data_IF_467912332142
#
_entry.id   IF_467912332142
#
_cell.length_a   1.000
_cell.length_b   1.000
_cell.length_c   1.000
_cell.angle_alpha   90.00
_cell.angle_beta   90.00
_cell.angle_gamma   90.00
#
_symmetry.space_group_name_H-M   'P 1'
#
loop_
_entity.id
_entity.type
_entity.pdbx_description
1 polymer ?
#
# COMPACT_ATOMS: atom_id res chain seq x y z
N UNK A 1 2.12 11.54 25.48
CA UNK A 1 0.85 11.63 24.81
C UNK A 1 0.78 12.68 23.96
N UNK A 2 1.43 12.81 22.20
CA UNK A 2 0.57 13.52 21.27
C UNK A 2 -0.89 14.04 21.69
N UNK A 3 -1.37 15.24 21.61
CA UNK A 3 -2.21 15.73 21.52
C UNK A 3 -3.15 16.66 20.70
N UNK A 4 -2.34 16.81 19.43
CA UNK A 4 -2.62 17.92 18.22
C UNK A 4 -3.03 16.72 17.33
N UNK A 5 -3.66 17.16 16.23
CA UNK A 5 -4.46 16.06 14.88
C UNK A 5 -2.74 15.75 14.21
N UNK A 6 -3.12 14.42 14.36
CA UNK A 6 -2.30 13.81 13.32
C UNK A 6 -2.61 13.38 11.78
N UNK A 7 -1.62 13.31 11.01
CA UNK A 7 -1.76 12.69 9.40
C UNK A 7 -0.45 11.65 9.17
N UNK A 8 -1.31 10.99 9.07
CA UNK A 8 -0.36 9.23 8.62
C UNK A 8 0.39 9.51 7.23
N UNK A 9 1.16 9.26 6.73
CA UNK A 9 1.75 9.23 5.10
C UNK A 9 2.26 8.14 4.81
N UNK A 10 1.30 7.34 3.91
CA UNK A 10 2.14 6.01 2.98
C UNK A 10 2.66 6.71 1.73
N UNK A 11 3.95 5.73 1.46
CA UNK A 11 4.77 5.96 0.32
C UNK A 11 3.79 5.69 -0.99
N UNK A 12 2.49 5.05 -1.35
CA UNK A 12 2.19 4.60 -1.94
C UNK A 12 0.83 4.72 -2.11
N UNK A 13 0.08 4.41 -3.20
CA UNK A 13 -1.28 4.42 -3.26
C UNK A 13 -1.78 2.80 -2.42
N UNK A 14 -1.03 1.52 -2.61
CA UNK A 14 -1.22 0.36 -2.29
C UNK A 14 -0.66 0.45 -0.67
N UNK A 15 0.36 0.78 -0.81
CA UNK A 15 0.84 0.92 1.23
C UNK A 15 -0.25 1.57 2.11
N UNK A 16 -0.69 2.70 1.33
CA UNK A 16 -2.02 3.32 2.39
C UNK A 16 -3.20 2.16 2.19
N UNK A 17 -3.79 1.46 1.27
CA UNK A 17 -4.20 -0.14 1.85
C UNK A 17 -3.95 -0.58 2.57
N UNK A 18 -2.92 -1.36 2.76
CA UNK A 18 -1.88 -1.92 3.81
C UNK A 18 -2.16 -1.46 5.13
N UNK A 19 -1.51 -0.27 5.15
CA UNK A 19 -1.92 0.62 6.43
C UNK A 19 -3.28 0.94 6.91
N UNK A 20 -4.79 1.13 6.04
CA UNK A 20 -5.71 1.05 6.76
C UNK A 20 -6.18 0.17 6.84
N UNK A 21 -5.49 -1.14 6.21
CA UNK A 21 -6.84 -2.56 6.43
C UNK A 21 -5.53 -2.82 8.09
N UNK A 22 -4.74 -2.57 8.51
CA UNK A 22 -3.70 -2.93 9.67
C UNK A 22 -4.45 -1.92 10.94
N UNK A 23 -4.85 -0.68 10.59
CA UNK A 23 -5.59 0.23 11.24
C UNK A 23 -6.75 -0.31 11.68
N UNK A 24 -7.89 -0.23 10.90
CA UNK A 24 -8.70 -1.62 10.68
C UNK A 24 -9.14 -2.57 11.81
N UNK A 25 -8.04 -3.22 11.87
CA UNK A 25 -8.14 -4.65 12.54
C UNK A 25 -7.56 -3.79 14.27
N UNK A 26 -7.42 -2.82 14.28
CA UNK A 26 -7.04 -2.34 15.52
C UNK A 26 -8.30 -1.19 15.99
N UNK A 27 -8.99 -0.90 15.36
CA UNK A 27 -10.27 -0.22 15.40
C UNK A 27 -9.96 1.28 14.96
N UNK A 28 -9.26 1.44 14.64
CA UNK A 28 -9.04 2.56 13.81
C UNK A 28 -9.08 3.37 12.62
N UNK A 29 -10.06 3.90 12.25
CA UNK A 29 -10.25 4.29 11.51
C UNK A 29 -9.75 6.34 10.44
N UNK A 30 -8.79 6.52 9.94
CA UNK A 30 -8.10 8.22 9.66
C UNK A 30 -8.87 8.43 8.81
N UNK A 31 -9.14 9.51 8.40
CA UNK A 31 -9.88 10.55 7.65
C UNK A 31 -8.84 10.55 6.37
N UNK A 32 -9.28 9.81 5.03
CA UNK A 32 -8.07 10.03 3.98
C UNK A 32 -8.53 11.71 3.42
N UNK A 33 -7.16 12.02 3.39
CA UNK A 33 -7.06 13.11 2.84
C UNK A 33 -6.39 13.69 1.83
N UNK A 34 -5.87 14.43 0.65
CA UNK A 34 -5.72 14.33 -0.61
C UNK A 34 -4.04 15.33 0.04
N UNK A 35 -3.71 16.19 0.68
CA UNK A 35 -2.78 16.69 0.61
C UNK A 35 -2.36 17.32 2.28
N UNK A 36 -1.34 17.96 2.79
CA UNK A 36 -0.76 18.24 4.03
C UNK A 36 -1.78 19.85 3.88
N UNK A 37 -1.87 20.44 3.10
CA UNK A 37 -2.36 21.28 3.15
C UNK A 37 -3.57 21.10 3.05
N UNK A 38 -4.47 20.55 2.84
CA UNK A 38 -5.91 20.09 2.64
C UNK A 38 -6.12 19.43 4.18
N UNK A 39 -5.41 18.58 4.94
CA UNK A 39 -5.24 18.39 6.63
C UNK A 39 -5.27 19.52 7.52
N UNK A 40 -4.39 20.83 7.05
CA UNK A 40 -4.21 21.58 7.67
C UNK A 40 -5.61 22.88 7.58
N UNK A 41 -6.14 22.42 6.62
CA UNK A 41 -7.40 23.49 6.10
C UNK A 41 -8.90 23.02 6.96
N UNK A 42 -8.59 21.50 7.01
CA UNK A 42 -9.69 20.76 7.77
C UNK A 42 -9.40 19.71 8.91
N UNK A 43 -8.16 19.49 9.75
CA UNK A 43 -7.73 18.83 10.64
C UNK A 43 -8.71 18.17 11.19
N UNK A 44 -8.49 16.67 10.80
CA UNK A 44 -9.14 15.78 11.51
C UNK A 44 -8.75 15.03 12.59
N UNK A 45 -8.40 14.81 13.66
CA UNK A 45 -7.82 13.82 14.70
C UNK A 45 -6.77 13.26 14.20
N UNK A 46 -7.11 12.05 13.37
CA UNK A 46 -6.03 11.67 12.49
C UNK A 46 -6.69 11.13 11.28
N UNK A 47 -5.77 11.88 10.19
CA UNK A 47 -5.86 11.77 8.80
C UNK A 47 -4.92 10.41 8.11
N UNK A 48 -5.17 10.16 6.74
CA UNK A 48 -4.17 9.57 5.92
C UNK A 48 -4.37 10.20 4.73
N UNK A 49 -2.90 10.31 4.13
CA UNK A 49 -2.69 10.90 2.87
C UNK A 49 -1.30 10.08 2.19
N UNK A 50 -1.40 10.06 0.95
CA UNK A 50 -0.18 9.74 0.06
C UNK A 50 0.63 10.84 -0.14
N UNK A 51 2.26 10.13 0.37
CA UNK A 51 3.34 11.26 0.10
C UNK A 51 4.22 10.44 0.08
N UNK A 52 5.08 11.00 -0.85
CA UNK A 52 6.63 9.92 -1.28
C UNK A 52 7.32 10.71 0.10
N UNK A 53 7.08 10.92 0.96
CA UNK A 53 7.98 11.49 2.03
C UNK A 53 8.46 10.40 3.19
N UNK A 54 9.60 10.47 3.97
CA UNK A 54 10.10 9.43 4.79
C UNK A 54 11.03 9.79 6.24
N UNK A 55 10.03 11.28 6.19
CA UNK A 55 10.54 11.84 7.24
C UNK A 55 9.25 12.16 7.62
N UNK A 56 8.69 12.19 9.18
CA UNK A 56 7.60 13.11 9.59
C UNK A 56 7.96 14.21 10.33
N UNK A 57 6.90 15.01 10.94
CA UNK A 57 7.40 16.78 10.95
C UNK A 57 6.61 16.80 12.63
N UNK A 58 7.36 17.46 13.29
CA UNK A 58 6.82 17.29 14.79
C UNK A 58 6.90 18.99 15.26
N UNK A 59 5.65 19.35 15.13
CA UNK A 59 6.01 20.86 15.41
C UNK A 59 5.54 21.52 17.17
N UNK A 60 5.80 20.30 17.79
CA UNK A 60 5.50 20.70 19.16
C UNK A 60 4.41 20.00 19.85
N UNK A 61 3.50 20.34 21.11
CA UNK A 61 2.70 20.15 22.21
C UNK A 61 1.16 20.53 20.67
N UNK A 62 -0.12 20.04 21.28
CA UNK A 62 -0.94 20.20 20.28
C UNK A 62 -0.85 20.71 18.96
N UNK A 63 -0.06 20.57 18.19
CA UNK A 63 0.66 21.23 16.78
C UNK A 63 0.36 19.72 16.23
N UNK A 64 -0.59 20.21 14.65
CA UNK A 64 -0.19 19.22 13.63
C UNK A 64 1.11 18.11 13.33
N UNK A 65 0.98 17.26 13.34
CA UNK A 65 1.94 16.97 13.34
C UNK A 65 1.94 15.64 12.41
N UNK A 66 2.66 15.33 11.18
CA UNK A 66 3.08 14.11 10.29
C UNK A 66 3.81 13.20 10.63
N UNK A 67 3.40 12.03 10.40
CA UNK A 67 3.81 10.58 10.68
C UNK A 67 4.13 9.70 9.33
N UNK A 68 5.25 9.45 9.24
CA UNK A 68 5.31 8.83 7.85
C UNK A 68 5.15 7.33 8.11
N UNK A 69 5.27 6.54 7.18
CA UNK A 69 5.14 4.86 7.50
C UNK A 69 6.13 4.60 8.19
N UNK A 70 7.19 4.72 7.64
CA UNK A 70 8.47 4.36 8.44
C UNK A 70 8.77 4.41 9.64
N UNK A 71 8.14 5.54 10.57
CA UNK A 71 7.93 5.38 11.75
C UNK A 71 7.27 4.77 12.56
N UNK A 72 6.50 4.51 11.88
CA UNK A 72 5.29 3.18 12.54
C UNK A 72 6.07 1.77 12.32
N UNK A 73 6.99 1.72 11.47
CA UNK A 73 7.54 0.24 11.41
C UNK A 73 8.84 0.22 11.96
N UNK A 74 9.22 1.25 12.50
CA UNK A 74 10.94 0.47 13.05
C UNK A 74 11.78 1.61 12.34
N UNK A 75 11.95 1.87 10.78
CA UNK A 75 13.12 1.57 10.36
C UNK A 75 13.54 2.93 10.36
N UNK A 76 14.57 2.72 11.22
CA UNK A 76 15.79 3.68 11.87
C UNK A 76 16.15 4.50 10.87
N UNK A 77 15.76 6.03 10.36
CA UNK A 77 16.08 6.82 8.80
C UNK A 77 17.50 7.06 8.53
N UNK A 78 18.68 5.75 9.13
CA UNK A 78 19.66 5.76 8.36
C UNK A 78 20.33 4.84 7.99
N UNK A 79 19.76 4.14 7.43
CA UNK A 79 20.29 2.98 6.60
C UNK A 79 19.79 1.94 5.40
N UNK A 80 18.59 3.59 4.32
CA UNK A 80 18.40 3.04 3.61
C UNK A 80 19.44 2.97 1.96
N UNK A 81 20.65 3.29 2.29
CA UNK A 81 21.44 2.55 1.35
C UNK A 81 22.27 1.12 1.05
N UNK A 82 22.03 0.42 2.41
CA UNK A 82 22.46 -0.71 2.63
C UNK A 82 22.05 -2.32 2.48
N UNK A 83 20.45 -2.07 2.90
CA UNK A 83 19.75 -2.77 2.75
C UNK A 83 18.59 -3.46 1.31
N UNK A 84 19.49 -3.70 1.02
CA UNK A 84 18.54 -4.54 -0.17
C UNK A 84 18.43 -6.13 0.11
N UNK A 85 18.19 -6.67 1.20
CA UNK A 85 18.58 -7.72 1.71
C UNK A 85 17.03 -8.17 2.92
N UNK A 86 16.54 -9.00 2.62
CA UNK A 86 15.63 -9.69 3.86
C UNK A 86 14.49 -8.85 4.21
N UNK A 87 13.18 -9.06 3.68
CA UNK A 87 11.84 -9.40 4.02
C UNK A 87 11.44 -10.82 3.54
N UNK A 88 12.33 -11.84 4.01
CA UNK A 88 11.32 -12.91 3.35
C UNK A 88 10.46 -12.96 3.73
N UNK A 89 9.22 -11.92 2.91
CA UNK A 89 7.97 -12.62 3.03
C UNK A 89 7.79 -14.35 2.30
N UNK A 90 7.16 -14.53 3.17
CA UNK A 90 7.21 -16.26 3.07
C UNK A 90 6.60 -16.26 1.64
N UNK A 91 7.16 -16.57 0.49
CA UNK A 91 6.45 -16.17 -0.71
C UNK A 91 5.60 -17.41 -1.53
N UNK A 92 6.26 -18.60 -0.06
CA UNK A 92 4.92 -19.70 -0.26
C UNK A 92 3.90 -19.63 0.31
N UNK A 93 3.23 -18.56 1.36
CA UNK A 93 2.35 -17.88 2.31
C UNK A 93 1.53 -17.27 0.93
N UNK A 94 2.13 -16.34 0.94
CA UNK A 94 1.56 -15.74 -0.44
C UNK A 94 1.25 -16.29 -1.86
N UNK A 95 1.87 -17.01 -2.29
CA UNK A 95 0.99 -17.88 -3.37
C UNK A 95 0.43 -18.85 -2.52
N UNK A 96 -0.10 -19.59 -1.65
CA UNK A 96 -1.12 -20.01 -1.31
C UNK A 96 -2.67 -19.16 -1.87
N UNK A 97 -1.89 -17.97 -0.72
CA UNK A 97 -3.03 -17.01 -0.70
C UNK A 97 -3.84 -16.27 -2.25
N UNK A 98 -2.61 -16.76 -2.80
CA UNK A 98 -3.09 -16.18 -4.54
C UNK A 98 -3.63 -16.63 -5.23
N UNK A 99 -3.62 -18.44 -5.28
CA UNK A 99 -4.13 -19.48 -5.77
C UNK A 99 -5.35 -19.41 -5.36
N UNK A 100 -6.14 -18.86 -4.41
CA UNK A 100 -7.14 -19.03 -3.98
C UNK A 100 -8.14 -18.03 -4.84
N UNK A 101 -7.47 -16.90 -5.53
CA UNK A 101 -7.75 -16.27 -6.27
C UNK A 101 -8.25 -16.28 -7.43
N UNK A 102 -9.68 -15.46 -7.48
CA UNK A 102 -10.63 -15.62 -8.56
C UNK A 102 -10.38 -14.50 -9.47
N UNK A 103 -10.80 -14.59 -10.93
CA UNK A 103 -10.68 -13.21 -11.96
C UNK A 103 -11.76 -12.70 -11.37
N UNK A 104 -11.16 -11.63 -11.00
CA UNK A 104 -11.99 -10.43 -11.00
C UNK A 104 -11.84 -10.02 -9.63
N UNK A 105 -11.78 -10.96 -8.76
CA UNK A 105 -10.95 -10.50 -7.53
C UNK A 105 -10.08 -9.46 -7.31
N UNK A 106 -10.24 -8.40 -6.33
CA UNK A 106 -9.69 -7.04 -5.49
C UNK A 106 -8.37 -7.60 -5.07
N UNK A 107 -7.13 -6.96 -5.44
CA UNK A 107 -5.85 -7.28 -5.20
C UNK A 107 -5.27 -6.11 -4.92
N UNK A 108 -4.44 -5.75 -4.00
CA UNK A 108 -3.28 -5.04 -3.63
C UNK A 108 -2.06 -5.02 -4.42
N UNK A 109 -1.32 -4.09 -5.24
CA UNK A 109 -0.36 -3.68 -5.23
C UNK A 109 0.49 -3.56 -4.27
N UNK A 110 1.63 -3.35 -3.48
CA UNK A 110 2.31 -2.23 -2.73
C UNK A 110 2.04 -0.97 -3.31
N UNK A 111 2.83 -0.72 -4.27
CA UNK A 111 3.55 0.63 -5.29
C UNK A 111 2.02 0.79 -6.20
N UNK A 112 1.28 0.33 -6.17
CA UNK A 112 0.26 0.85 -7.44
C UNK A 112 -0.94 0.91 -6.91
N UNK A 113 -0.82 0.47 -5.83
CA UNK A 113 -2.56 0.41 -5.28
C UNK A 113 -3.64 -0.85 -5.44
N UNK A 114 -5.13 -0.87 -5.51
CA UNK A 114 -5.57 -1.80 -5.87
C UNK A 114 -6.47 -1.82 -7.16
N UNK A 115 -6.07 -3.03 -7.59
CA UNK A 115 -6.32 -3.49 -8.87
C UNK A 115 -7.21 -4.93 -9.04
N UNK A 116 -7.72 -5.31 -10.28
CA UNK A 116 -8.57 -6.66 -10.20
C UNK A 116 -7.50 -7.22 -10.73
N UNK A 117 -7.59 -8.54 -10.52
CA UNK A 117 -6.94 -10.04 -10.43
C UNK A 117 -7.50 -10.48 -12.11
N UNK A 118 -6.91 -10.72 -13.29
CA UNK A 118 -7.02 -11.14 -14.52
C UNK A 118 -7.01 -13.15 -14.38
N UNK A 119 -5.58 -12.85 -14.01
CA UNK A 119 -4.81 -13.99 -14.13
C UNK A 119 -3.51 -14.38 -14.22
N UNK A 120 -3.03 -15.68 -14.71
CA UNK A 120 -1.44 -15.52 -14.81
C UNK A 120 -1.50 -15.54 -16.60
N UNK A 121 -0.40 -15.70 -17.05
CA UNK A 121 0.03 -15.30 -18.46
C UNK A 121 1.43 -15.43 -18.88
N UNK A 122 1.75 -16.37 -19.34
CA UNK A 122 3.10 -16.30 -20.06
C UNK A 122 3.19 -15.30 -21.16
N UNK A 123 4.42 -14.88 -20.90
CA UNK A 123 5.00 -13.62 -21.72
C UNK A 123 6.66 -13.97 -22.33
N UNK A 124 7.21 -13.65 -23.49
CA UNK A 124 7.79 -14.23 -23.91
C UNK A 124 8.93 -12.87 -23.74
N UNK A 125 10.16 -12.55 -22.68
CA UNK A 125 10.93 -11.77 -22.46
C UNK A 125 11.91 -12.16 -22.79
N UNK A 126 13.24 -11.34 -23.59
CA UNK A 126 13.96 -11.96 -23.75
C UNK A 126 14.34 -13.29 -24.88
N UNK A 127 13.12 -13.36 -24.82
CA UNK A 127 13.65 -15.01 -25.42
C UNK A 127 13.41 -16.36 -24.74
N UNK A 128 13.20 -15.89 -23.75
CA UNK A 128 13.05 -17.16 -22.51
C UNK A 128 10.95 -16.71 -22.18
N UNK A 129 10.09 -18.21 -22.29
CA UNK A 129 8.87 -17.87 -21.74
C UNK A 129 8.87 -17.31 -20.11
N UNK A 130 8.39 -16.67 -19.68
CA UNK A 130 7.92 -16.08 -18.23
C UNK A 130 7.16 -15.83 -18.03
N UNK A 131 6.44 -16.82 -16.56
CA UNK A 131 5.07 -15.77 -16.14
C UNK A 131 4.86 -14.81 -15.56
N UNK A 132 3.79 -14.30 -15.36
CA UNK A 132 3.13 -12.89 -14.68
C UNK A 132 2.21 -13.09 -14.61
N UNK A 133 1.53 -12.67 -13.22
CA UNK A 133 0.57 -12.50 -12.84
C UNK A 133 -0.18 -10.79 -13.25
N UNK A 134 -1.35 -10.80 -13.77
CA UNK A 134 -1.72 -9.72 -14.80
C UNK A 134 -2.92 -9.08 -14.09
N UNK A 135 -2.99 -7.72 -13.27
CA UNK A 135 -4.24 -6.91 -12.85
C UNK A 135 -4.37 -6.17 -14.10
N UNK A 136 -5.50 -5.69 -13.48
CA UNK A 136 -6.47 -4.48 -14.07
C UNK A 136 -6.69 -3.40 -13.56
N UNK A 137 -6.51 -2.19 -13.91
CA UNK A 137 -6.29 -1.02 -12.93
C UNK A 137 -7.92 -0.04 -13.82
N UNK A 138 -7.99 1.31 -13.37
CA UNK A 138 -8.89 2.23 -14.17
C UNK A 138 -8.48 2.29 -15.13
N UNK A 139 -9.73 2.17 -16.03
CA UNK A 139 -9.52 2.98 -17.80
C UNK A 139 -8.84 1.43 -18.55
N UNK A 140 -8.83 0.11 -18.16
CA UNK A 140 -8.34 -0.65 -18.58
C UNK A 140 -6.98 -0.73 -18.91
N UNK A 141 -6.20 -0.07 -17.78
CA UNK A 141 -4.77 -0.29 -17.67
C UNK A 141 -4.42 -1.74 -17.29
N UNK A 142 -3.19 -1.86 -17.93
CA UNK A 142 -2.68 -3.34 -17.47
C UNK A 142 -1.56 -3.28 -16.50
N UNK A 143 -1.45 -4.18 -15.70
CA UNK A 143 0.17 -4.36 -15.05
C UNK A 143 0.75 -6.15 -14.85
N UNK A 144 1.55 -6.33 -15.42
CA UNK A 144 2.36 -7.48 -15.62
C UNK A 144 2.87 -7.80 -14.53
N UNK A 145 2.84 -8.06 -13.33
CA UNK A 145 3.80 -8.83 -12.09
C UNK A 145 4.63 -10.12 -12.22
N UNK A 146 5.39 -9.80 -12.15
CA UNK A 146 6.50 -11.37 -12.38
C UNK A 146 5.91 -12.04 -11.56
N UNK A 147 6.28 -13.70 -11.71
CA UNK A 147 5.46 -14.40 -10.25
C UNK A 147 6.50 -14.14 -9.31
N UNK A 148 7.99 -13.78 -9.45
CA UNK A 148 9.23 -13.99 -8.81
C UNK A 148 8.62 -12.83 -7.84
N UNK A 149 8.06 -11.93 -8.18
CA UNK A 149 7.46 -10.34 -7.48
C UNK A 149 6.24 -10.39 -6.66
N UNK A 150 6.13 -11.71 -6.56
CA UNK A 150 4.18 -11.78 -6.05
C UNK A 150 4.17 -11.20 -4.31
N UNK A 151 5.61 -11.40 -3.69
CA UNK A 151 5.60 -10.68 -2.33
C UNK A 151 4.77 -9.48 -2.47
N UNK A 152 4.85 -8.60 -3.28
CA UNK A 152 4.72 -7.31 -3.53
C UNK A 152 3.29 -6.94 -3.69
N UNK A 153 2.28 -8.67 -3.40
CA UNK A 153 0.80 -8.25 -3.96
C UNK A 153 -0.01 -8.79 -2.21
N UNK A 154 -0.73 -8.41 -2.27
CA UNK A 154 -1.93 -8.74 -0.65
C UNK A 154 -2.87 -8.93 -1.36
N UNK A 155 -3.79 -9.88 -0.89
CA UNK A 155 -5.38 -9.69 -1.09
C UNK A 155 -6.00 -8.72 -0.47
N UNK A 156 -7.15 -7.80 -1.38
CA UNK A 156 -7.43 -6.48 -0.99
C UNK A 156 -8.94 -7.11 0.35
N UNK A 157 -8.72 -6.50 0.81
CA UNK A 157 -9.99 -7.33 2.57
C UNK A 157 -10.66 -5.98 3.05
N UNK A 158 -10.73 -5.12 2.05
CA UNK A 158 -12.18 -4.13 2.61
C UNK A 158 -13.37 -4.59 2.74
N UNK A 159 -14.43 -3.70 3.16
CA UNK A 159 -15.64 -3.70 3.14
C UNK A 159 -16.69 -4.53 2.39
N UNK A 160 -16.05 -3.99 1.46
CA UNK A 160 -17.18 -4.55 0.05
C UNK A 160 -16.20 -5.00 -1.23
N UNK A 161 -16.32 -5.93 -1.65
CA UNK A 161 -14.83 -6.27 -2.76
C UNK A 161 -15.50 -5.73 -3.95
N UNK A 162 -16.93 -5.48 -4.26
CA UNK A 162 -17.24 -4.70 -5.41
C UNK A 162 -17.32 -3.28 -5.65
N UNK A 163 -17.06 -2.31 -4.06
CA UNK A 163 -16.42 -1.25 -4.09
C UNK A 163 -15.30 -0.87 -4.44
N UNK A 164 -14.15 -1.58 -4.63
CA UNK A 164 -12.61 -1.44 -4.17
C UNK A 164 -12.14 -0.18 -4.66
N UNK A 165 -11.38 0.45 -4.67
CA UNK A 165 -11.12 1.64 -5.68
C UNK A 165 -10.52 0.72 -6.78
N UNK A 166 -10.40 1.38 -7.94
CA UNK A 166 -9.41 1.25 -8.97
C UNK A 166 -8.18 2.37 -9.06
N UNK A 167 -7.20 2.19 -8.52
CA UNK A 167 -6.00 2.86 -8.66
C UNK A 167 -5.50 3.29 -10.22
N UNK A 168 -4.93 3.87 -10.36
CA UNK A 168 -3.89 4.59 -12.22
C UNK A 168 -2.86 4.13 -12.29
#
# INVERSE_FOLDING_TARGET
GHDGPVLLCAESAGRREVLLEALAGAGIEPVPVDSWPAFLADPAPLAIAVAPIDRGLYLGPGAPMLLCEAQLYGTRVAQRRRRKRETAVDTDAVFRDLNELRPGAPVVHLEHGVGRYVGLTNLAVDGADAEFLTLEYAEGARLYVPVASLHLISRYSGSEPELAPLHR
#
